data_IF_157200450111
#
_entry.id   IF_157200450111
#
_cell.length_a   1.000
_cell.length_b   1.000
_cell.length_c   1.000
_cell.angle_alpha   90.00
_cell.angle_beta   90.00
_cell.angle_gamma   90.00
#
_symmetry.space_group_name_H-M   'P 1'
#
loop_
_entity.id
_entity.type
_entity.pdbx_description
1 polymer ?
#
# COMPACT_ATOMS: atom_id res chain seq x y z
N UNK A 1 22.64 -15.91 13.63
CA UNK A 1 21.93 -15.57 14.44
C UNK A 1 21.46 -14.29 14.80
N UNK A 2 20.90 -13.66 14.84
CA UNK A 2 20.34 -12.34 14.66
C UNK A 2 20.56 -11.86 16.09
N UNK A 3 21.15 -10.62 17.19
CA UNK A 3 20.95 -10.11 18.31
C UNK A 3 21.51 -8.74 18.25
N UNK A 4 21.34 -8.02 19.10
CA UNK A 4 22.11 -6.79 19.68
C UNK A 4 23.46 -6.38 19.82
N UNK A 5 24.19 -6.22 19.59
CA UNK A 5 25.58 -5.72 20.42
C UNK A 5 25.39 -4.06 20.38
N UNK A 6 26.09 -4.27 21.71
CA UNK A 6 26.69 -2.38 21.95
C UNK A 6 28.00 -2.65 21.57
N UNK A 7 28.70 -1.85 20.82
CA UNK A 7 30.00 -1.41 21.07
C UNK A 7 30.56 0.11 21.22
N UNK A 8 31.66 0.12 21.97
CA UNK A 8 32.28 1.43 22.55
C UNK A 8 32.87 1.97 21.29
N UNK A 9 32.91 3.04 20.90
CA UNK A 9 33.42 3.37 20.26
C UNK A 9 34.41 5.06 20.64
N UNK A 10 35.41 5.12 21.01
CA UNK A 10 35.75 6.67 21.63
C UNK A 10 35.07 6.95 23.04
N UNK A 11 34.83 6.16 23.88
CA UNK A 11 34.45 6.16 24.96
C UNK A 11 32.39 6.16 25.04
N UNK A 12 32.52 6.37 23.72
CA UNK A 12 30.56 6.05 23.13
C UNK A 12 30.30 4.67 23.13
N UNK A 13 28.90 4.42 23.54
CA UNK A 13 28.16 3.51 23.37
C UNK A 13 27.48 3.31 22.31
N UNK A 14 27.43 2.47 21.39
CA UNK A 14 26.77 2.67 20.16
C UNK A 14 25.59 1.04 20.18
N UNK A 15 24.63 1.35 19.62
CA UNK A 15 23.72 -0.29 19.47
C UNK A 15 23.84 -0.57 18.11
N UNK A 16 24.15 -2.15 17.68
CA UNK A 16 23.85 -2.37 17.03
C UNK A 16 23.48 -3.75 16.37
N UNK A 17 22.33 -3.70 15.82
CA UNK A 17 21.56 -5.29 14.91
C UNK A 17 23.25 -6.08 14.45
N UNK A 18 22.95 -6.96 14.68
CA UNK A 18 23.86 -8.18 14.20
C UNK A 18 23.39 -9.54 13.70
N UNK A 19 23.92 -10.12 13.05
CA UNK A 19 23.99 -11.05 12.36
C UNK A 19 25.25 -12.39 13.11
N UNK A 20 25.02 -12.79 13.51
CA UNK A 20 26.47 -13.96 13.78
C UNK A 20 26.37 -15.04 13.20
N UNK A 21 27.09 -15.06 12.33
CA UNK A 21 27.44 -16.84 11.09
C UNK A 21 28.32 -17.17 11.58
N UNK A 22 28.34 -18.73 12.02
CA UNK A 22 29.28 -19.31 12.00
C UNK A 22 29.77 -19.84 10.78
N UNK A 23 31.05 -19.82 10.36
CA UNK A 23 31.89 -20.26 9.35
C UNK A 23 33.26 -20.65 10.14
N UNK A 24 33.45 -22.26 9.78
CA UNK A 24 34.49 -22.89 10.06
C UNK A 24 34.20 -23.13 11.61
N UNK A 25 35.29 -23.19 12.37
CA UNK A 25 35.49 -22.86 13.67
C UNK A 25 35.33 -21.60 14.48
N UNK A 26 35.05 -20.63 13.09
CA UNK A 26 34.96 -19.61 13.96
C UNK A 26 33.80 -18.48 13.80
N UNK A 27 33.11 -17.55 14.80
CA UNK A 27 31.93 -16.66 14.86
C UNK A 27 32.42 -15.46 14.20
N UNK A 28 31.81 -15.29 13.01
CA UNK A 28 32.13 -14.09 12.47
C UNK A 28 30.72 -13.07 12.70
N UNK A 29 30.51 -11.81 12.85
CA UNK A 29 29.19 -11.05 13.35
C UNK A 29 29.26 -9.80 11.96
N UNK A 30 28.23 -10.26 11.10
CA UNK A 30 28.18 -9.07 10.31
C UNK A 30 27.18 -8.22 10.68
N UNK A 31 27.31 -6.96 10.67
CA UNK A 31 26.86 -5.58 11.04
C UNK A 31 25.56 -5.52 10.16
N UNK A 32 24.38 -5.85 10.62
CA UNK A 32 23.31 -5.41 9.72
C UNK A 32 22.71 -4.25 10.12
N UNK A 33 22.63 -3.53 11.19
CA UNK A 33 21.96 -1.68 11.36
C UNK A 33 22.65 -1.43 12.07
N UNK A 34 22.89 -0.03 12.40
CA UNK A 34 23.28 0.78 13.40
C UNK A 34 21.64 1.33 13.58
N UNK A 35 21.40 1.15 15.03
CA UNK A 35 19.90 1.54 16.30
C UNK A 35 20.26 2.57 16.44
N UNK A 36 21.41 3.05 17.29
CA UNK A 36 21.20 4.31 18.12
C UNK A 36 22.54 4.13 19.33
N UNK A 37 22.35 5.63 19.58
CA UNK A 37 23.35 5.82 20.89
C UNK A 37 22.42 5.13 22.39
N UNK A 38 23.35 4.08 22.86
CA UNK A 38 23.19 4.08 24.64
C UNK A 38 21.33 4.74 24.70
N UNK A 39 20.61 3.44 24.75
CA UNK A 39 19.27 3.23 24.99
C UNK A 39 19.28 2.03 25.53
N UNK A 40 18.08 1.27 26.06
CA UNK A 40 17.36 0.22 26.02
C UNK A 40 16.55 -0.04 24.56
N UNK A 41 16.58 -1.05 24.30
CA UNK A 41 15.94 -1.35 23.21
C UNK A 41 14.95 -2.53 23.47
N UNK A 42 13.51 -2.15 23.28
CA UNK A 42 12.63 -2.83 23.95
C UNK A 42 12.89 -4.26 23.30
N UNK A 43 12.16 -5.14 23.91
CA UNK A 43 12.28 -6.76 23.18
C UNK A 43 11.40 -6.63 21.82
N UNK A 44 10.20 -5.94 21.94
CA UNK A 44 9.21 -5.49 20.78
C UNK A 44 9.66 -4.92 19.40
N UNK A 45 10.63 -3.89 20.32
CA UNK A 45 11.59 -3.53 19.01
C UNK A 45 12.28 -3.82 18.07
N UNK A 46 12.77 -5.48 19.25
CA UNK A 46 13.87 -6.34 18.55
C UNK A 46 13.77 -6.96 17.74
N UNK A 47 12.09 -7.75 18.23
CA UNK A 47 11.76 -8.85 17.67
C UNK A 47 10.88 -8.09 16.13
N UNK A 48 10.67 -6.96 16.03
CA UNK A 48 10.19 -6.51 14.70
C UNK A 48 11.51 -6.38 13.95
N UNK A 49 12.64 -5.90 14.78
CA UNK A 49 14.20 -5.62 13.45
C UNK A 49 14.28 -6.92 12.79
N UNK A 50 14.21 -7.85 13.88
CA UNK A 50 14.71 -9.76 13.40
C UNK A 50 13.43 -9.69 12.84
N UNK A 51 12.76 -9.69 12.73
CA UNK A 51 11.59 -10.16 11.85
C UNK A 51 11.52 -9.52 10.18
N UNK A 52 11.96 -7.97 10.30
CA UNK A 52 12.25 -7.19 8.92
C UNK A 52 13.58 -7.69 8.53
N UNK A 53 14.31 -8.02 9.10
CA UNK A 53 15.83 -8.51 8.49
C UNK A 53 15.70 -10.44 8.47
N UNK A 54 14.92 -10.91 9.10
CA UNK A 54 14.93 -12.33 8.73
C UNK A 54 14.16 -12.51 7.67
N UNK A 55 13.33 -11.90 7.27
CA UNK A 55 12.08 -11.69 6.17
C UNK A 55 12.74 -10.76 4.93
N UNK A 56 14.32 -10.90 4.72
CA UNK A 56 14.83 -10.44 3.80
C UNK A 56 14.22 -10.83 2.61
N UNK A 57 14.10 -11.63 2.06
CA UNK A 57 13.41 -12.38 0.84
C UNK A 57 12.01 -12.53 0.58
N UNK A 58 11.37 -11.50 1.56
CA UNK A 58 10.03 -11.43 1.96
C UNK A 58 8.84 -10.78 0.71
N UNK A 59 9.98 -10.19 -0.10
CA UNK A 59 9.15 -9.74 -1.35
C UNK A 59 9.40 -10.68 -2.39
N UNK A 60 8.28 -11.28 -2.67
CA UNK A 60 8.38 -12.48 -3.34
C UNK A 60 9.47 -12.17 -4.54
N UNK A 61 10.00 -13.02 -4.55
CA UNK A 61 11.23 -13.06 -6.24
C UNK A 61 10.77 -14.54 -6.46
N UNK A 62 9.96 -15.18 -6.14
CA UNK A 62 8.79 -15.67 -6.79
C UNK A 62 7.73 -15.24 -7.69
N UNK A 63 8.09 -14.72 -8.98
CA UNK A 63 7.35 -14.13 -9.72
C UNK A 63 6.50 -14.79 -10.11
N UNK A 64 5.40 -15.36 -8.93
CA UNK A 64 4.31 -16.10 -9.03
C UNK A 64 3.27 -15.77 -9.56
N UNK A 65 1.70 -16.03 -10.35
CA UNK A 65 0.54 -15.69 -10.25
C UNK A 65 0.19 -16.83 -8.95
N UNK A 66 -0.82 -15.81 -8.70
CA UNK A 66 -1.69 -16.11 -7.82
C UNK A 66 -3.42 -16.51 -8.47
N UNK A 67 -3.37 -16.42 -9.41
CA UNK A 67 -5.09 -16.30 -10.24
C UNK A 67 -4.73 -17.40 -11.40
N UNK A 68 -5.50 -18.11 -11.94
CA UNK A 68 -5.44 -18.85 -12.65
C UNK A 68 -5.34 -18.00 -14.14
N UNK A 69 -4.71 -18.57 -15.49
CA UNK A 69 -5.24 -18.41 -16.67
C UNK A 69 -6.14 -17.90 -17.12
N UNK A 70 -7.13 -18.79 -16.58
CA UNK A 70 -8.79 -18.26 -16.84
C UNK A 70 -9.40 -17.18 -15.97
N UNK A 71 -8.32 -16.80 -14.76
CA UNK A 71 -8.76 -15.91 -14.23
C UNK A 71 -8.75 -14.39 -14.75
N UNK A 72 -6.46 -14.66 -15.38
CA UNK A 72 -6.53 -12.97 -15.88
C UNK A 72 -7.38 -12.69 -17.35
N UNK A 73 -7.87 -14.27 -17.74
CA UNK A 73 -8.48 -13.62 -19.03
C UNK A 73 -10.33 -12.90 -19.07
N UNK A 74 -10.66 -13.44 -18.06
CA UNK A 74 -12.33 -13.08 -17.16
C UNK A 74 -11.62 -11.23 -16.77
N UNK A 75 -10.57 -11.15 -16.27
CA UNK A 75 -10.30 -9.88 -15.70
C UNK A 75 -10.00 -9.40 -17.04
N UNK A 76 -9.31 -9.33 -18.11
CA UNK A 76 -8.88 -8.87 -19.00
C UNK A 76 -10.45 -8.56 -20.32
N UNK A 77 -11.06 -9.62 -20.07
CA UNK A 77 -12.66 -9.08 -20.92
C UNK A 77 -13.75 -8.22 -19.78
N UNK A 78 -13.83 -8.04 -18.97
CA UNK A 78 -13.80 -7.26 -17.66
C UNK A 78 -13.71 -5.66 -17.97
N UNK A 79 -12.33 -5.49 -18.51
CA UNK A 79 -11.49 -4.56 -18.35
C UNK A 79 -12.05 -3.79 -19.87
N UNK A 80 -11.96 -4.73 -21.17
CA UNK A 80 -12.18 -4.74 -22.34
C UNK A 80 -13.86 -4.50 -22.26
N UNK A 81 -14.69 -4.72 -21.96
CA UNK A 81 -16.23 -4.47 -22.12
C UNK A 81 -16.50 -2.85 -21.86
N UNK A 82 -16.03 -2.69 -19.97
CA UNK A 82 -15.72 -1.69 -19.57
C UNK A 82 -15.29 -0.11 -20.45
N UNK A 83 -14.25 -0.68 -21.12
CA UNK A 83 -13.78 0.58 -21.96
C UNK A 83 -14.12 0.51 -23.06
N UNK A 84 -14.73 -0.57 -23.50
CA UNK A 84 -15.51 -0.47 -24.82
C UNK A 84 -17.63 0.43 -24.45
N UNK A 85 -17.74 0.22 -23.30
CA UNK A 85 -19.30 0.49 -23.02
C UNK A 85 -18.88 2.26 -22.82
N UNK A 86 -17.26 2.82 -21.98
CA UNK A 86 -16.98 3.83 -22.14
C UNK A 86 -16.91 5.14 -23.19
N UNK A 87 -16.46 4.07 -24.89
CA UNK A 87 -16.21 4.95 -25.87
C UNK A 87 -17.72 5.01 -26.32
N UNK A 88 -19.13 4.39 -26.15
CA UNK A 88 -19.73 4.58 -26.53
C UNK A 88 -20.50 6.25 -25.36
N UNK A 89 -20.06 6.37 -24.44
CA UNK A 89 -21.18 7.05 -23.60
C UNK A 89 -20.72 8.91 -24.19
N UNK A 90 -21.85 9.72 -24.44
CA UNK A 90 -21.53 11.22 -24.84
C UNK A 90 -21.26 12.06 -23.19
N UNK A 91 -20.92 11.28 -22.35
CA UNK A 91 -20.58 11.91 -21.04
C UNK A 91 -19.69 10.95 -20.04
N UNK A 92 -18.64 10.75 -20.71
CA UNK A 92 -17.92 10.24 -19.87
C UNK A 92 -17.02 10.73 -18.33
N UNK A 93 -17.29 11.64 -18.26
CA UNK A 93 -16.91 12.34 -17.10
C UNK A 93 -18.02 12.25 -16.07
N UNK A 94 -19.28 11.89 -16.30
CA UNK A 94 -20.08 11.44 -15.38
C UNK A 94 -19.90 9.95 -14.76
N UNK A 95 -19.43 9.08 -15.79
CA UNK A 95 -19.11 7.71 -14.81
C UNK A 95 -18.11 7.89 -14.33
N UNK A 96 -16.95 8.98 -14.43
CA UNK A 96 -15.58 9.01 -13.59
C UNK A 96 -16.21 9.61 -12.29
N UNK A 97 -16.93 10.93 -12.73
CA UNK A 97 -17.41 11.21 -11.17
C UNK A 97 -18.15 10.00 -10.38
N UNK A 98 -18.96 8.90 -10.50
CA UNK A 98 -19.68 8.03 -9.65
C UNK A 98 -18.46 7.49 -9.62
N UNK A 99 -17.33 6.89 -10.52
CA UNK A 99 -16.44 6.01 -9.57
C UNK A 99 -15.74 6.42 -8.61
N UNK A 100 -14.69 7.77 -9.27
CA UNK A 100 -14.65 8.84 -7.67
C UNK A 100 -15.47 8.42 -6.47
N UNK A 101 -16.14 9.01 -6.40
CA UNK A 101 -17.08 9.25 -5.09
C UNK A 101 -17.50 7.50 -4.82
N UNK A 102 -17.41 6.64 -5.38
CA UNK A 102 -17.57 5.37 -4.83
C UNK A 102 -16.05 4.56 -4.39
N UNK A 103 -15.06 4.98 -5.25
CA UNK A 103 -13.51 4.97 -4.49
C UNK A 103 -12.99 5.48 -3.41
N UNK A 104 -14.00 7.44 -3.53
CA UNK A 104 -12.95 7.68 -2.24
C UNK A 104 -14.10 7.67 -0.61
N UNK A 105 -15.46 7.46 -1.25
CA UNK A 105 -15.86 7.17 -0.27
C UNK A 105 -15.98 5.77 0.67
N UNK A 106 -15.46 4.48 -0.63
CA UNK A 106 -15.26 3.40 0.73
C UNK A 106 -14.03 3.27 0.91
N UNK A 107 -12.71 4.19 0.32
CA UNK A 107 -11.60 4.19 0.80
C UNK A 107 -11.39 4.84 1.94
N UNK A 108 -11.81 5.49 2.13
CA UNK A 108 -12.41 6.33 3.66
C UNK A 108 -13.27 5.54 4.33
N UNK A 109 -14.00 4.88 4.10
CA UNK A 109 -14.91 3.85 5.32
C UNK A 109 -14.19 3.09 5.66
N UNK A 110 -12.86 2.34 4.97
CA UNK A 110 -12.08 1.26 5.36
C UNK A 110 -11.35 1.51 6.87
N UNK A 111 -10.58 3.20 6.32
CA UNK A 111 -10.02 4.02 7.40
C UNK A 111 -11.30 4.40 8.89
N UNK A 112 -12.48 4.57 8.44
CA UNK A 112 -13.60 4.58 9.68
C UNK A 112 -14.49 5.93 9.02
N UNK A 113 -14.04 6.61 8.13
CA UNK A 113 -15.13 7.86 7.76
C UNK A 113 -16.67 6.93 7.21
N UNK A 114 -17.23 7.95 8.05
CA UNK A 114 -19.08 7.54 8.03
C UNK A 114 -19.90 8.41 6.32
N UNK A 115 -18.74 9.16 5.81
CA UNK A 115 -19.65 9.46 4.41
C UNK A 115 -19.65 8.71 3.33
N UNK A 116 -21.06 9.01 2.81
CA UNK A 116 -21.93 8.06 2.31
C UNK A 116 -21.13 8.42 0.54
N UNK A 117 -21.39 7.51 -0.10
CA UNK A 117 -21.17 7.62 -1.71
C UNK A 117 -21.85 8.92 -2.19
N UNK A 118 -22.83 8.72 -2.13
CA UNK A 118 -24.25 10.19 -2.40
C UNK A 118 -23.88 11.62 -1.39
N UNK A 119 -23.04 11.51 -0.18
CA UNK A 119 -22.41 12.72 0.07
C UNK A 119 -21.48 12.85 -0.36
N UNK A 120 -20.66 11.88 -0.56
CA UNK A 120 -19.07 11.93 -1.23
C UNK A 120 -19.28 12.63 -2.76
N UNK A 121 -20.41 12.61 -3.44
CA UNK A 121 -20.42 12.90 -5.15
C UNK A 121 -20.85 14.64 -4.53
N UNK A 122 -22.10 14.65 -3.56
CA UNK A 122 -22.67 15.94 -4.15
C UNK A 122 -21.55 16.96 -3.14
N UNK A 123 -20.39 16.69 -2.07
CA UNK A 123 -19.61 17.31 -1.62
C UNK A 123 -18.79 17.68 -2.63
N UNK A 124 -18.70 16.65 -3.96
CA UNK A 124 -17.14 17.20 -4.78
C UNK A 124 -17.22 17.33 -6.09
N UNK A 125 -18.76 17.18 -6.36
CA UNK A 125 -18.99 17.71 -7.60
C UNK A 125 -20.20 18.36 -7.62
N UNK A 126 -20.79 19.16 -6.49
CA UNK A 126 -22.50 19.89 -6.79
C UNK A 126 -22.01 21.14 -5.29
N UNK A 127 -20.69 21.16 -5.07
CA UNK A 127 -20.54 21.66 -3.75
C UNK A 127 -21.55 21.86 -2.59
N UNK A 128 -21.78 20.59 -2.32
CA UNK A 128 -22.82 20.60 -1.36
C UNK A 128 -21.98 19.95 0.12
N UNK A 129 -22.07 20.66 1.07
CA UNK A 129 -20.95 20.07 1.82
C UNK A 129 -22.51 19.08 3.24
N UNK A 130 -21.58 18.14 3.27
CA UNK A 130 -22.60 17.24 3.98
C UNK A 130 -22.94 17.51 5.79
N UNK A 131 -23.67 17.88 6.00
CA UNK A 131 -24.20 17.95 7.11
C UNK A 131 -23.82 16.50 8.66
N UNK A 132 -23.25 16.76 9.63
CA UNK A 132 -22.87 16.27 10.97
C UNK A 132 -21.75 15.41 10.84
N UNK A 133 -21.21 15.39 9.85
CA UNK A 133 -19.81 15.13 9.74
C UNK A 133 -18.60 15.99 10.34
N UNK A 134 -16.97 15.37 10.54
CA UNK A 134 -16.53 15.85 11.09
C UNK A 134 -15.55 16.42 10.03
N UNK A 135 -14.66 18.14 10.13
CA UNK A 135 -13.75 18.18 9.90
C UNK A 135 -12.94 17.68 8.68
N UNK A 136 -12.11 16.77 10.11
CA UNK A 136 -11.57 15.29 9.37
C UNK A 136 -11.63 14.76 8.37
N UNK A 137 -13.01 14.12 8.47
CA UNK A 137 -13.40 13.36 7.58
C UNK A 137 -13.90 14.31 5.79
N UNK A 138 -14.54 15.38 6.06
CA UNK A 138 -14.20 16.11 4.26
C UNK A 138 -12.89 16.29 4.09
N UNK A 139 -11.94 16.68 4.74
CA UNK A 139 -10.96 16.51 4.74
C UNK A 139 -9.80 15.02 4.00
N UNK A 140 -10.42 14.29 4.85
CA UNK A 140 -10.36 12.63 4.18
C UNK A 140 -10.71 12.82 2.60
N UNK A 141 -11.96 13.14 1.95
CA UNK A 141 -12.80 12.95 1.03
C UNK A 141 -12.13 13.83 0.13
N UNK A 142 -11.93 15.31 0.21
CA UNK A 142 -11.13 16.03 -0.67
C UNK A 142 -9.72 15.82 -0.84
N UNK A 143 -8.89 15.49 0.20
CA UNK A 143 -7.58 14.83 -0.18
C UNK A 143 -7.32 13.69 -1.16
N UNK A 144 -8.27 12.67 -0.86
CA UNK A 144 -7.75 11.76 -1.67
C UNK A 144 -8.81 11.61 -2.90
N UNK A 145 -9.52 12.62 -3.04
CA UNK A 145 -9.87 13.43 -4.40
C UNK A 145 -8.31 14.03 -5.07
N UNK A 146 -7.99 15.31 -4.53
CA UNK A 146 -6.93 15.83 -5.25
C UNK A 146 -5.77 14.63 -5.39
N UNK A 147 -5.39 13.57 -4.54
CA UNK A 147 -4.60 12.29 -4.70
C UNK A 147 -5.11 11.67 -5.92
N UNK A 148 -6.04 11.60 -6.07
CA UNK A 148 -6.48 11.11 -7.24
C UNK A 148 -6.29 11.88 -9.08
N UNK A 149 -6.10 13.15 -8.60
CA UNK A 149 -6.21 13.83 -9.59
C UNK A 149 -4.54 14.21 -9.83
N UNK A 150 -3.86 14.25 -8.65
CA UNK A 150 -2.38 13.77 -9.28
C UNK A 150 -1.91 12.42 -9.85
N UNK A 151 -2.73 11.32 -9.08
CA UNK A 151 -2.54 9.99 -10.35
C UNK A 151 -2.65 10.40 -11.46
N UNK A 152 -3.65 10.64 -11.69
CA UNK A 152 -4.24 11.34 -13.08
C UNK A 152 -3.68 11.84 -13.99
N UNK A 153 -2.62 12.72 -13.60
CA UNK A 153 -1.29 13.50 -14.16
C UNK A 153 -0.48 13.15 -14.52
N UNK A 154 0.22 11.81 -13.15
CA UNK A 154 1.13 11.29 -13.65
C UNK A 154 1.11 9.68 -13.82
N UNK A 155 -0.13 8.94 -14.13
CA UNK A 155 0.02 7.77 -14.37
C UNK A 155 1.14 6.90 -15.67
N UNK A 156 1.34 7.57 -16.35
CA UNK A 156 1.64 6.94 -17.63
C UNK A 156 3.74 6.81 -17.39
N UNK A 157 4.25 7.36 -16.10
CA UNK A 157 5.12 7.02 -15.05
C UNK A 157 5.18 5.70 -14.51
N UNK A 158 6.15 5.26 -14.29
CA UNK A 158 6.75 4.49 -13.27
C UNK A 158 6.35 5.26 -11.81
N UNK A 159 5.55 4.33 -10.61
CA UNK A 159 5.45 4.85 -9.35
C UNK A 159 6.93 4.84 -8.57
N UNK A 160 7.29 6.23 -8.43
CA UNK A 160 8.67 6.25 -7.65
C UNK A 160 8.35 6.99 -6.11
N UNK A 161 9.70 6.67 -5.28
CA UNK A 161 9.99 7.43 -4.29
C UNK A 161 8.92 8.55 -3.85
N UNK A 162 8.99 9.59 -4.97
CA UNK A 162 8.66 10.56 -4.73
C UNK A 162 7.23 10.46 -5.07
N UNK A 163 6.54 10.02 -6.10
CA UNK A 163 5.29 9.99 -5.97
C UNK A 163 4.72 9.64 -5.09
N UNK A 164 5.45 8.45 -4.26
CA UNK A 164 4.44 7.87 -3.43
C UNK A 164 4.42 9.34 -1.88
N UNK A 165 5.45 9.83 -1.71
CA UNK A 165 5.68 10.39 -0.76
C UNK A 165 4.99 11.84 -1.18
N UNK A 166 4.73 12.44 -2.38
CA UNK A 166 3.49 13.45 -3.00
C UNK A 166 1.95 12.60 -2.59
N UNK A 167 1.51 11.80 -2.82
CA UNK A 167 0.26 11.15 -2.92
C UNK A 167 0.00 11.04 -1.01
N UNK A 168 1.37 10.49 0.02
CA UNK A 168 1.07 10.83 0.95
C UNK A 168 0.47 12.05 1.53
N UNK A 169 1.24 12.72 0.84
CA UNK A 169 1.12 14.26 1.50
C UNK A 169 -0.33 14.53 1.14
N UNK A 170 -0.28 14.58 -0.38
CA UNK A 170 -1.65 15.19 -0.29
C UNK A 170 -3.32 14.09 0.74
N UNK A 171 -2.96 12.62 0.77
CA UNK A 171 -3.88 12.06 1.30
C UNK A 171 -4.24 12.77 2.86
N UNK A 172 -2.86 13.23 3.53
CA UNK A 172 -2.85 13.35 4.96
C UNK A 172 -2.85 14.76 5.08
N UNK A 173 -2.73 15.96 4.58
CA UNK A 173 -2.66 17.18 4.57
C UNK A 173 -3.90 17.36 5.41
N UNK A 174 -3.69 18.04 6.68
CA UNK A 174 -4.63 18.63 8.00
C UNK A 174 -5.18 17.02 8.01
N UNK A 175 -5.42 16.21 8.21
CA UNK A 175 -5.32 14.99 8.84
C UNK A 175 -4.47 14.13 10.04
N UNK A 176 -3.03 14.51 9.29
CA UNK A 176 -2.21 13.68 10.46
C UNK A 176 -1.10 15.39 10.10
N UNK A 177 0.11 15.05 11.25
CA UNK A 177 0.60 15.74 11.69
C UNK A 177 1.76 16.38 10.41
N UNK A 178 2.05 17.92 10.03
CA UNK A 178 2.63 18.70 8.94
C UNK A 178 4.05 17.72 8.92
N UNK A 179 4.75 17.47 9.86
CA UNK A 179 5.87 16.72 9.90
C UNK A 179 6.27 15.53 9.75
N UNK A 180 5.00 14.75 9.57
CA UNK A 180 5.11 13.61 8.87
C UNK A 180 4.69 13.23 7.54
N UNK A 181 4.34 14.07 6.86
CA UNK A 181 3.94 13.99 5.59
C UNK A 181 4.54 14.12 4.51
N UNK A 182 4.63 12.94 3.88
CA UNK A 182 5.62 12.52 2.79
C UNK A 182 7.08 11.75 2.93
N UNK A 183 7.00 11.20 4.29
CA UNK A 183 8.17 11.03 5.01
C UNK A 183 7.65 9.40 5.21
N UNK A 184 8.62 8.75 5.55
CA UNK A 184 8.52 7.34 5.73
C UNK A 184 8.47 7.65 7.50
N UNK A 185 7.84 6.66 8.34
CA UNK A 185 7.58 6.45 9.58
C UNK A 185 9.33 6.61 10.01
N UNK A 186 9.08 7.31 10.97
CA UNK A 186 10.54 7.25 12.19
C UNK A 186 10.44 6.28 13.34
N UNK A 187 9.15 5.78 13.79
CA UNK A 187 8.97 4.92 14.91
C UNK A 187 8.31 3.36 14.75
N UNK A 188 7.91 3.13 15.30
CA UNK A 188 7.10 1.33 14.77
C UNK A 188 6.13 2.13 14.97
N UNK A 189 5.43 1.04 13.60
CA UNK A 189 3.60 0.77 14.06
C UNK A 189 2.96 -0.52 13.92
N UNK A 190 1.92 -0.39 13.69
CA UNK A 190 1.25 -1.89 14.16
C UNK A 190 -0.10 -2.10 13.19
N UNK A 191 -0.35 -3.37 12.42
CA UNK A 191 -1.44 -3.21 11.79
C UNK A 191 -2.43 -4.60 12.52
N UNK A 192 -3.30 -4.09 13.30
CA UNK A 192 -3.89 -5.11 14.42
C UNK A 192 -2.72 -5.28 15.97
N UNK A 193 -2.36 -6.89 15.59
CA UNK A 193 -1.89 -7.04 16.78
C UNK A 193 -0.52 -7.56 15.13
N UNK A 194 -0.04 -7.31 14.47
CA UNK A 194 0.81 -8.02 13.67
C UNK A 194 1.92 -6.93 13.70
N UNK A 195 3.08 -7.02 13.42
CA UNK A 195 4.51 -6.19 13.27
C UNK A 195 4.69 -5.54 11.80
N UNK A 196 4.12 -4.77 11.79
CA UNK A 196 4.76 -3.95 10.13
C UNK A 196 6.36 -4.24 10.06
N UNK A 197 6.84 -3.61 8.49
CA UNK A 197 8.39 -3.44 8.75
C UNK A 197 8.99 -2.39 9.42
N UNK A 198 9.92 -2.75 10.11
CA UNK A 198 10.40 -1.84 11.13
C UNK A 198 10.98 -0.74 10.31
N UNK A 199 11.35 0.70 11.27
CA UNK A 199 11.53 1.70 10.64
C UNK A 199 12.85 2.08 9.83
N UNK A 200 13.66 1.20 10.52
CA UNK A 200 15.20 1.29 9.80
C UNK A 200 15.44 0.14 9.20
N UNK A 201 14.29 -0.16 7.95
CA UNK A 201 14.23 -1.15 6.84
C UNK A 201 13.29 -0.62 5.70
N UNK A 202 12.59 -0.07 6.28
CA UNK A 202 11.20 0.80 5.34
C UNK A 202 12.24 1.38 3.80
N UNK A 203 13.23 2.11 3.84
CA UNK A 203 13.46 2.42 2.63
C UNK A 203 14.40 1.61 1.79
N UNK A 204 14.67 0.33 3.02
CA UNK A 204 15.00 -0.73 1.96
C UNK A 204 14.13 -1.51 1.21
N UNK A 205 12.93 -2.17 2.40
CA UNK A 205 12.10 -2.70 1.48
C UNK A 205 11.43 -1.90 0.12
N UNK A 206 10.96 -0.68 0.17
CA UNK A 206 10.77 0.09 -0.57
C UNK A 206 11.41 -0.02 -1.97
N UNK A 207 12.56 0.31 -1.57
CA UNK A 207 13.43 0.22 -3.13
C UNK A 207 13.35 -1.16 -3.57
N UNK A 208 13.32 -2.38 -2.66
CA UNK A 208 12.88 -3.72 -3.13
C UNK A 208 11.99 -4.03 -4.11
N UNK A 209 11.00 -3.41 -3.10
CA UNK A 209 9.28 -2.98 -4.29
C UNK A 209 9.64 -2.44 -5.22
N UNK A 210 9.88 -1.26 -5.44
CA UNK A 210 10.16 -0.48 -6.51
C UNK A 210 11.01 -1.20 -7.79
N UNK A 211 12.03 -2.30 -7.57
CA UNK A 211 12.56 -2.97 -8.12
C UNK A 211 11.93 -4.47 -8.61
N UNK A 212 11.13 -5.12 -7.58
CA UNK A 212 10.28 -6.06 -7.96
C UNK A 212 9.17 -5.95 -9.08
N UNK A 213 8.43 -4.74 -8.81
CA UNK A 213 7.39 -3.93 -9.34
C UNK A 213 8.04 -3.79 -10.61
N UNK A 214 9.18 -3.38 -11.08
CA UNK A 214 9.66 -3.76 -12.49
C UNK A 214 9.78 -4.37 -13.28
N UNK A 215 10.26 -5.33 -12.61
CA UNK A 215 10.26 -6.53 -13.15
C UNK A 215 9.00 -7.65 -13.11
N UNK A 216 8.26 -7.71 -12.19
CA UNK A 216 6.98 -8.42 -12.08
C UNK A 216 5.81 -7.41 -13.23
N UNK A 217 6.13 -6.27 -13.87
CA UNK A 217 5.23 -6.02 -15.37
C UNK A 217 5.91 -6.50 -16.75
N UNK A 218 7.12 -7.40 -16.29
CA UNK A 218 7.53 -8.37 -17.54
C UNK A 218 7.43 -9.71 -17.38
N UNK A 219 6.62 -10.28 -16.09
CA UNK A 219 6.81 -11.69 -15.86
C UNK A 219 5.66 -12.26 -15.10
N UNK A 220 4.68 -11.85 -14.44
CA UNK A 220 3.85 -12.46 -14.51
C UNK A 220 2.26 -10.90 -14.64
N UNK A 221 1.30 -11.49 -14.80
CA UNK A 221 0.26 -10.72 -15.49
C UNK A 221 -0.09 -9.04 -14.46
N UNK A 222 -0.63 -8.09 -15.40
CA UNK A 222 -0.47 -6.82 -15.27
C UNK A 222 -1.78 -6.52 -13.74
N UNK A 223 -2.42 -7.25 -13.83
CA UNK A 223 -4.02 -7.50 -12.48
C UNK A 223 -2.72 -8.06 -11.21
N UNK A 224 -2.27 -9.17 -11.72
CA UNK A 224 -1.30 -9.97 -10.38
C UNK A 224 -0.41 -8.72 -10.58
N UNK A 225 0.52 -7.98 -11.30
CA UNK A 225 1.34 -7.15 -10.64
C UNK A 225 0.77 -5.86 -9.81
N UNK A 226 -0.47 -5.66 -9.88
CA UNK A 226 -1.06 -4.27 -9.14
C UNK A 226 -1.28 -4.82 -7.81
N UNK A 227 -2.24 -5.87 -7.51
CA UNK A 227 -2.44 -6.45 -6.55
C UNK A 227 -1.97 -6.60 -5.67
N UNK A 228 -0.75 -7.79 -6.10
CA UNK A 228 0.03 -8.27 -5.65
C UNK A 228 1.48 -6.53 -5.05
N UNK A 229 1.25 -5.59 -5.87
CA UNK A 229 2.20 -4.14 -5.27
C UNK A 229 1.33 -3.69 -4.19
N UNK A 230 0.25 -3.68 -4.37
CA UNK A 230 -0.61 -3.50 -3.27
C UNK A 230 -0.55 -3.88 -1.40
N UNK A 231 -0.48 -5.37 -1.93
CA UNK A 231 -0.25 -6.10 -0.42
C UNK A 231 1.04 -5.44 0.52
N UNK A 232 1.94 -6.20 -0.84
CA UNK A 232 3.64 -6.02 -0.72
C UNK A 232 3.49 -3.94 0.13
N UNK A 233 2.91 -3.38 -0.24
CA UNK A 233 3.01 -2.27 0.30
C UNK A 233 2.41 -1.71 1.49
N UNK A 234 1.41 -2.88 1.63
CA UNK A 234 0.24 -2.62 3.10
C UNK A 234 1.51 -3.18 4.13
N UNK A 235 2.26 -4.69 3.94
CA UNK A 235 3.13 -5.02 4.43
C UNK A 235 4.31 -4.29 5.12
N UNK A 236 4.88 -3.76 3.89
CA UNK A 236 5.98 -3.07 4.47
C UNK A 236 5.25 -1.68 5.25
N UNK A 237 4.69 -1.17 5.06
CA UNK A 237 3.59 -0.32 5.82
C UNK A 237 4.44 1.13 5.98
N UNK A 238 5.14 2.13 4.68
CA UNK A 238 5.97 2.56 4.98
C UNK A 238 5.94 3.82 5.90
N UNK A 239 4.92 4.51 6.24
CA UNK A 239 4.29 5.56 6.64
C UNK A 239 3.62 5.11 8.17
N UNK A 240 3.23 6.49 8.99
CA UNK A 240 2.94 6.46 10.18
C UNK A 240 1.06 6.10 9.96
N UNK A 241 0.70 6.66 8.70
CA UNK A 241 -0.52 6.03 9.00
C UNK A 241 -0.74 6.95 7.24
N UNK A 242 -2.22 6.59 6.68
CA UNK A 242 -2.67 6.70 5.41
C UNK A 242 -2.16 5.91 4.73
N UNK A 243 -1.30 4.80 5.13
CA UNK A 243 -0.90 3.42 3.92
C UNK A 243 -1.83 3.01 3.12
N UNK A 244 -3.01 2.40 3.64
CA UNK A 244 -3.85 1.85 3.11
C UNK A 244 -4.80 2.65 2.10
N UNK A 245 -4.86 3.84 1.65
CA UNK A 245 -5.35 4.61 0.85
C UNK A 245 -4.16 5.08 -0.25
N UNK A 246 -3.00 5.22 0.90
CA UNK A 246 -1.84 5.01 -0.45
C UNK A 246 -1.57 4.08 -1.48
N UNK A 247 -2.09 2.65 -0.36
CA UNK A 247 -1.84 1.81 -1.49
C UNK A 247 -2.72 1.31 -2.30
N UNK A 248 -4.11 1.50 -2.09
CA UNK A 248 -5.07 1.44 -3.05
C UNK A 248 -4.86 2.51 -3.96
N UNK A 249 -4.07 3.65 -3.96
CA UNK A 249 -3.93 4.67 -5.44
C UNK A 249 -2.48 3.88 -5.76
N UNK A 250 -1.56 3.25 -5.35
CA UNK A 250 -0.93 2.44 -5.84
C UNK A 250 -1.22 1.51 -6.62
N UNK A 251 -2.38 0.47 -6.20
CA UNK A 251 -2.74 -0.46 -7.42
C UNK A 251 -3.35 -0.15 -8.10
N UNK A 252 -4.36 1.32 -7.98
CA UNK A 252 -4.55 2.26 -9.47
C UNK A 252 -4.29 2.38 -10.41
N UNK A 253 -2.68 3.38 -9.67
CA UNK A 253 -1.59 3.81 -10.82
C UNK A 253 -1.16 2.60 -11.27
N UNK A 254 -0.60 1.29 -10.90
CA UNK A 254 -0.68 0.30 -12.00
C UNK A 254 -1.17 -0.22 -12.63
N UNK A 255 -2.46 -0.41 -12.66
CA UNK A 255 -3.71 -0.46 -13.52
C UNK A 255 -3.83 0.57 -14.59
N UNK A 256 -4.00 1.67 -14.03
CA UNK A 256 -4.05 2.68 -15.04
C UNK A 256 -2.77 3.11 -16.02
N UNK A 257 -1.87 2.81 -15.52
CA UNK A 257 -0.34 2.74 -15.98
C UNK A 257 -0.77 1.92 -17.36
N UNK A 258 -1.04 0.51 -17.13
CA UNK A 258 -1.36 -0.28 -18.09
C UNK A 258 -2.65 -0.45 -18.97
N UNK A 259 -3.29 0.49 -18.86
CA UNK A 259 -4.77 0.77 -19.52
C UNK A 259 -5.68 0.07 -19.24
N UNK A 260 -5.27 -0.57 -17.82
CA UNK A 260 -6.61 -1.54 -17.01
C UNK A 260 -7.23 -0.33 -16.38
N UNK A 261 -8.84 -0.58 -16.14
CA UNK A 261 -9.79 -0.03 -15.79
C UNK A 261 -9.69 -0.11 -13.76
N UNK A 262 -9.89 0.71 -12.92
CA UNK A 262 -9.35 1.09 -12.00
C UNK A 262 -10.26 0.12 -11.10
N UNK A 263 -9.93 0.06 -9.92
CA UNK A 263 -10.53 -0.67 -8.77
C UNK A 263 -11.16 0.07 -7.38
N UNK A 264 -12.40 -0.07 -7.51
CA UNK A 264 -12.77 0.17 -6.08
C UNK A 264 -12.87 -0.66 -5.07
N UNK A 265 -12.11 -1.08 -3.99
CA UNK A 265 -12.46 -1.82 -3.06
C UNK A 265 -13.96 -1.32 -1.89
N UNK A 266 -14.51 -2.24 -2.33
CA UNK A 266 -16.08 -1.94 -1.21
C UNK A 266 -16.10 -2.20 0.29
N UNK A 267 -16.53 -0.63 0.92
CA UNK A 267 -15.79 -1.29 2.32
C UNK A 267 -16.73 -2.20 2.80
N UNK A 268 -18.13 -2.67 2.27
CA UNK A 268 -18.84 -3.55 3.07
C UNK A 268 -18.56 -4.80 2.62
N UNK A 269 -16.98 -4.76 2.44
CA UNK A 269 -16.21 -6.14 2.45
C UNK A 269 -15.23 -6.27 3.03
N UNK A 270 -15.03 -4.90 4.20
CA UNK A 270 -13.49 -4.59 5.02
C UNK A 270 -13.26 -6.13 5.87
N UNK A 271 -13.99 -6.50 6.37
CA UNK A 271 -13.72 -8.15 7.25
C UNK A 271 -12.52 -8.87 5.99
N UNK A 272 -13.21 -8.99 4.86
CA UNK A 272 -12.37 -9.97 4.09
C UNK A 272 -11.33 -9.62 3.55
N UNK A 273 -11.59 -8.14 3.19
CA UNK A 273 -10.33 -7.48 2.63
C UNK A 273 -9.10 -7.57 3.59
N UNK A 274 -9.24 -7.18 5.13
CA UNK A 274 -8.20 -7.02 6.17
C UNK A 274 -7.63 -8.65 6.43
N UNK A 275 -8.54 -9.66 6.27
CA UNK A 275 -8.08 -10.59 6.67
C UNK A 275 -7.10 -11.49 5.31
N UNK A 276 -7.40 -11.29 4.11
CA UNK A 276 -6.58 -11.46 3.14
C UNK A 276 -5.19 -10.41 3.04
N UNK A 277 -4.91 -9.13 3.80
CA UNK A 277 -3.85 -8.66 3.76
C UNK A 277 -2.86 -9.11 5.19
N UNK A 278 -4.00 -9.77 6.36
CA UNK A 278 -3.11 -10.56 7.22
C UNK A 278 -2.77 -11.51 6.54
N UNK A 279 -3.09 -12.62 5.82
CA UNK A 279 -3.02 -13.86 5.04
C UNK A 279 -1.61 -13.80 4.01
N UNK A 280 -1.42 -12.36 3.62
CA UNK A 280 -0.43 -12.11 2.88
C UNK A 280 0.75 -11.51 3.99
N UNK A 281 0.77 -11.00 4.97
CA UNK A 281 1.82 -10.64 5.87
C UNK A 281 2.14 -12.49 6.53
N UNK A 282 1.24 -13.48 6.01
CA UNK A 282 1.80 -14.79 6.75
C UNK A 282 2.58 -15.39 5.61
N UNK A 283 2.96 -14.76 4.41
CA UNK A 283 3.68 -15.15 3.41
C UNK A 283 2.52 -15.50 1.90
N UNK A 284 1.39 -15.18 2.18
CA UNK A 284 0.43 -15.90 1.01
C UNK A 284 -0.62 -15.01 0.01
N UNK A 285 0.19 -14.16 -0.90
CA UNK A 285 -0.75 -13.23 -2.14
C UNK A 285 -1.79 -13.77 -2.35
N UNK A 286 -2.28 -15.12 -2.54
CA UNK A 286 -3.09 -15.78 -3.01
C UNK A 286 -4.50 -14.89 -2.88
N UNK A 287 -5.00 -14.69 -1.98
CA UNK A 287 -6.31 -14.41 -0.80
C UNK A 287 -6.74 -12.95 -1.66
N UNK A 288 -5.22 -11.89 -1.06
CA UNK A 288 -5.46 -10.63 -1.51
C UNK A 288 -6.19 -10.48 -3.04
N UNK A 289 -4.81 -11.53 -4.18
CA UNK A 289 -5.46 -11.24 -4.78
C UNK A 289 -6.75 -12.01 -5.63
N UNK A 290 -7.32 -13.00 -5.07
CA UNK A 290 -8.49 -13.38 -5.41
C UNK A 290 -9.56 -12.71 -5.01
N UNK A 291 -9.46 -12.01 -3.80
CA UNK A 291 -10.42 -10.69 -3.26
C UNK A 291 -10.32 -9.65 -4.43
N UNK A 292 -9.33 -9.33 -4.70
CA UNK A 292 -9.12 -8.08 -5.74
C UNK A 292 -9.78 -8.86 -7.28
N UNK A 293 -9.44 -9.53 -7.73
CA UNK A 293 -10.32 -10.19 -8.47
C UNK A 293 -11.33 -10.05 -8.77
N UNK A 294 -12.19 -11.04 -7.75
CA UNK A 294 -13.70 -11.26 -7.24
C UNK A 294 -14.60 -9.61 -6.93
N UNK A 295 -13.87 -8.82 -6.40
CA UNK A 295 -14.11 -6.99 -6.31
C UNK A 295 -14.31 -6.54 -8.02
N UNK A 296 -12.88 -6.56 -8.82
CA UNK A 296 -12.83 -6.23 -10.36
C UNK A 296 -13.84 -6.84 -11.19
N UNK A 297 -14.15 -7.93 -10.83
CA UNK A 297 -15.65 -8.61 -11.68
C UNK A 297 -16.82 -8.20 -10.97
N UNK A 298 -17.06 -8.20 -10.15
CA UNK A 298 -18.00 -7.46 -9.36
C UNK A 298 -18.18 -5.99 -9.98
N UNK A 299 -17.18 -4.67 -10.33
CA UNK A 299 -17.22 -3.74 -10.13
C UNK A 299 -17.59 -3.53 -11.90
N UNK A 300 -16.94 -4.70 -12.86
CA UNK A 300 -17.53 -4.63 -14.16
C UNK A 300 -18.55 -5.77 -14.86
N UNK A 301 -18.85 -6.68 -14.14
CA UNK A 301 -19.51 -7.57 -14.76
C UNK A 301 -20.90 -7.20 -15.39
N UNK A 302 -21.44 -5.66 -15.34
CA UNK A 302 -22.95 -5.75 -15.47
C UNK A 302 -22.87 -4.03 -15.73
N UNK A 303 -21.60 -3.20 -16.58
CA UNK A 303 -21.44 -1.83 -16.78
C UNK A 303 -23.00 -2.01 -18.09
#
# INVERSE_FOLDING_TARGET
MVSIVVKKIKGKEYIYLVDSIRKNKKIIQKTIKYIGAKRPVPNEEFECMKFSYKKKDWILNDFKDCLSYQDHNELKEASDFYSNYLSKLDKVSKEKEKFLSVFISNSNAIEGSTLTVKETFDFLFKDAVPRNHTKKELNMASNLFEAWKYLENNYKEFPSKNHLFQLHKLVNKGVEEEETLGKYKKNQNYVGNSYTTSHLFVEEKMNQLFFWMKKALKKIDDFETAFQSHAQFEIIHPFIDGNGRVGRLLMNWILMMKSLQPLAIHSKKRSVYINSLDNSRQGSLKDICKFCFNEYKEQYKFA
#
